data_IF_070906075762
#
_entry.id   IF_070906075762
#
_cell.length_a   1.000
_cell.length_b   1.000
_cell.length_c   1.000
_cell.angle_alpha   90.00
_cell.angle_beta   90.00
_cell.angle_gamma   90.00
#
_symmetry.space_group_name_H-M   'P 1'
#
loop_
_entity.id
_entity.type
_entity.pdbx_description
1 polymer ?
#
# COMPACT_ATOMS: atom_id res chain seq x y z
N UNK A 1 -4.91 -18.99 3.53
CA UNK A 1 -4.32 -18.20 2.27
C UNK A 1 -3.30 -16.41 2.92
N UNK A 2 -3.35 -15.92 4.05
CA UNK A 2 -3.47 -14.80 4.89
C UNK A 2 -1.58 -14.36 4.02
N UNK A 3 -0.91 -15.45 4.22
CA UNK A 3 0.39 -14.85 3.78
C UNK A 3 0.64 -14.51 2.79
N UNK A 4 -0.08 -14.67 1.11
CA UNK A 4 0.49 -13.84 0.19
C UNK A 4 -0.36 -13.08 -0.02
N UNK A 5 -1.63 -12.00 0.81
CA UNK A 5 -1.89 -10.77 0.76
C UNK A 5 -0.92 -10.17 1.56
N UNK A 6 0.02 -11.09 2.87
CA UNK A 6 0.92 -9.96 3.58
C UNK A 6 2.19 -9.47 2.76
N UNK A 7 2.52 -10.56 1.66
CA UNK A 7 3.88 -10.34 1.34
C UNK A 7 3.43 -9.04 0.11
N UNK A 8 1.92 -9.45 -0.40
CA UNK A 8 1.87 -8.20 -1.13
C UNK A 8 1.85 -6.62 -0.80
N UNK A 9 0.98 -6.57 0.62
CA UNK A 9 1.09 -5.66 1.55
C UNK A 9 3.04 -4.89 1.53
N UNK A 10 3.54 -6.15 2.10
CA UNK A 10 5.15 -5.88 2.05
C UNK A 10 5.69 -4.68 1.02
N UNK A 11 5.60 -5.56 -0.47
CA UNK A 11 5.84 -5.31 -1.11
C UNK A 11 5.26 -3.70 -1.86
N UNK A 12 3.74 -3.37 -1.52
CA UNK A 12 3.28 -2.41 -1.70
C UNK A 12 4.17 -1.00 -0.34
N UNK A 13 4.22 -1.00 0.64
CA UNK A 13 4.88 -0.66 1.51
C UNK A 13 6.58 -0.14 0.76
N UNK A 14 7.34 -0.81 0.77
CA UNK A 14 8.55 -0.62 -0.10
C UNK A 14 8.37 0.41 -1.61
N UNK A 15 6.76 -0.25 -2.43
CA UNK A 15 6.98 0.84 -3.27
C UNK A 15 6.37 2.12 -3.07
N UNK A 16 5.78 2.40 -1.65
CA UNK A 16 5.45 3.61 -1.09
C UNK A 16 6.18 4.59 -1.06
N UNK A 17 7.54 3.92 -0.29
CA UNK A 17 8.70 4.55 -0.04
C UNK A 17 9.21 4.77 -0.82
N UNK A 18 9.16 4.62 -2.07
CA UNK A 18 10.22 4.41 -3.31
C UNK A 18 9.24 6.01 -4.12
N UNK A 19 7.76 5.88 -4.03
CA UNK A 19 7.12 6.28 -4.95
C UNK A 19 6.92 7.73 -5.13
N UNK A 20 7.16 8.69 -5.77
CA UNK A 20 6.77 10.05 -6.35
C UNK A 20 5.73 10.41 -5.94
N UNK A 21 5.89 11.81 -5.82
CA UNK A 21 4.05 12.70 -5.48
C UNK A 21 3.25 12.53 -6.24
N UNK A 22 3.74 12.71 -7.80
CA UNK A 22 2.99 12.20 -8.66
C UNK A 22 2.08 10.89 -8.87
N UNK A 23 2.68 9.28 -8.32
CA UNK A 23 1.70 8.50 -8.35
C UNK A 23 1.44 8.33 -7.12
N UNK A 24 -0.33 7.92 -8.15
CA UNK A 24 -1.25 7.61 -7.42
C UNK A 24 -1.31 6.52 -6.35
N UNK A 25 -1.17 7.11 -5.31
CA UNK A 25 -1.89 5.37 -4.14
C UNK A 25 -2.88 4.78 -4.70
N UNK A 26 -4.06 4.55 -5.30
CA UNK A 26 -5.02 3.67 -5.99
C UNK A 26 -3.71 2.61 -7.49
N UNK A 27 -2.85 3.68 -8.07
CA UNK A 27 -2.33 3.13 -9.06
C UNK A 27 -1.36 1.90 -8.48
N UNK A 28 -0.20 2.09 -7.18
CA UNK A 28 0.35 1.29 -6.49
C UNK A 28 -0.57 0.06 -6.27
N UNK A 29 -1.63 0.04 -5.75
CA UNK A 29 -2.82 -0.96 -5.14
C UNK A 29 -2.51 -1.65 -6.28
N UNK A 30 -3.72 -1.35 -7.57
CA UNK A 30 -3.41 -1.51 -8.69
C UNK A 30 -2.03 -2.60 -9.37
N UNK A 31 -0.89 -2.04 -9.27
CA UNK A 31 -0.04 -2.22 -9.66
C UNK A 31 0.64 -3.87 -9.14
N UNK A 32 0.09 -4.07 -7.66
CA UNK A 32 -0.01 -5.12 -6.78
C UNK A 32 -1.38 -5.91 -6.57
N UNK A 33 -2.15 -6.12 -7.32
CA UNK A 33 -3.19 -6.94 -7.53
C UNK A 33 -4.32 -7.05 -6.53
N UNK A 34 -5.01 -5.37 -6.30
CA UNK A 34 -5.55 -4.69 -5.25
C UNK A 34 -6.97 -4.27 -6.04
N UNK A 35 -7.41 -5.16 -6.53
CA UNK A 35 -8.65 -4.36 -7.47
C UNK A 35 -9.60 -2.95 -6.51
N UNK A 36 -9.64 -3.15 -5.41
CA UNK A 36 -10.34 -1.93 -4.70
C UNK A 36 -8.97 -1.13 -3.74
N UNK A 37 -9.03 0.04 -3.81
CA UNK A 37 -8.12 1.14 -3.18
C UNK A 37 -8.99 0.89 -1.90
N UNK A 38 -10.54 1.01 -1.48
CA UNK A 38 -10.55 1.12 0.22
C UNK A 38 -10.40 -0.23 0.85
N UNK A 39 -10.15 -1.58 -0.04
CA UNK A 39 -9.92 -3.09 0.37
C UNK A 39 -8.10 -2.53 0.92
N UNK A 40 -7.29 -2.19 -0.05
CA UNK A 40 -6.56 -2.04 -0.04
C UNK A 40 -5.66 -1.09 1.28
N UNK A 41 -6.16 0.07 1.46
CA UNK A 41 -6.21 1.13 2.70
C UNK A 41 -6.46 0.47 4.07
N UNK A 42 -7.48 -0.45 4.26
CA UNK A 42 -7.97 -1.30 5.62
C UNK A 42 -6.94 -2.12 5.63
N UNK A 43 -6.98 -3.19 4.65
CA UNK A 43 -5.54 -4.20 4.84
C UNK A 43 -4.49 -3.51 4.81
N UNK A 44 -3.61 -2.67 4.54
CA UNK A 44 -2.63 -1.99 4.96
C UNK A 44 -2.44 -1.23 6.27
N UNK A 45 -3.90 -0.34 6.55
CA UNK A 45 -3.81 0.08 7.70
C UNK A 45 -3.58 -1.29 8.92
N UNK A 46 -4.54 -2.32 8.43
CA UNK A 46 -4.70 -3.55 10.09
C UNK A 46 -3.06 -4.01 9.88
N UNK A 47 -2.37 -3.84 8.89
CA UNK A 47 -1.22 -4.00 8.85
C UNK A 47 0.00 -3.58 9.19
N UNK A 48 0.07 -2.32 9.00
CA UNK A 48 1.78 -1.02 9.14
C UNK A 48 0.43 -0.38 10.04
N UNK A 49 -0.68 0.04 10.79
CA UNK A 49 -1.63 0.95 11.86
C UNK A 49 -1.95 1.93 11.03
N UNK A 50 -1.08 2.40 10.14
CA UNK A 50 -1.20 3.68 9.22
C UNK A 50 -2.12 3.29 7.79
N UNK A 51 -2.31 4.88 7.33
CA UNK A 51 -2.83 4.26 5.83
C UNK A 51 -2.02 4.49 4.69
N UNK A 52 -2.13 4.59 3.43
CA UNK A 52 -0.83 3.51 2.41
C UNK A 52 -0.39 5.66 2.50
N UNK A 53 -1.46 5.89 2.25
CA UNK A 53 -1.14 7.84 1.99
C UNK A 53 -0.55 8.58 3.40
N UNK A 54 -0.65 8.12 4.83
CA UNK A 54 -0.22 8.48 5.54
C UNK A 54 1.63 8.11 5.80
N UNK A 55 1.76 7.03 4.99
CA UNK A 55 2.42 6.02 5.20
C UNK A 55 4.16 6.54 4.05
N UNK A 56 3.36 7.11 3.09
CA UNK A 56 4.09 7.97 1.44
C UNK A 56 4.47 9.10 2.78
N UNK A 57 3.45 9.76 3.63
CA UNK A 57 3.49 11.01 4.20
C UNK A 57 5.36 11.00 5.36
N UNK A 58 4.93 9.98 5.67
CA UNK A 58 5.87 9.63 6.87
C UNK A 58 7.55 9.40 6.43
N UNK A 59 7.36 8.54 5.25
CA UNK A 59 8.45 8.63 4.66
C UNK A 59 9.28 8.99 3.33
N UNK A 60 8.60 10.48 3.72
CA UNK A 60 9.07 11.44 2.91
C UNK A 60 9.61 12.46 3.71
#
# INVERSE_FOLDING_TARGET
AQYIKNRRLDLCARALQNAHDDEKLAGIGYRWGFSDHSHFSTAFKQRFGVSPGEYRKRCR
#
